data_IF_255923518329
#
_entry.id   IF_255923518329
#
_cell.length_a   1.000
_cell.length_b   1.000
_cell.length_c   1.000
_cell.angle_alpha   90.00
_cell.angle_beta   90.00
_cell.angle_gamma   90.00
#
_symmetry.space_group_name_H-M   'P 1'
#
loop_
_entity.id
_entity.type
_entity.pdbx_description
1 polymer ?
#
# COMPACT_ATOMS: atom_id res chain seq x y z
N UNK A 1 2.20 -16.80 30.71
CA UNK A 1 1.32 -15.86 30.93
C UNK A 1 0.57 -15.78 29.09
N UNK A 2 -0.27 -15.09 29.57
CA UNK A 2 -1.32 -15.16 28.32
C UNK A 2 -0.54 -13.62 27.35
N UNK A 3 -1.14 -13.73 26.23
CA UNK A 3 -0.29 -12.89 25.17
C UNK A 3 -1.82 -12.38 24.53
N UNK A 4 -1.96 -10.37 24.63
CA UNK A 4 -2.96 -9.94 23.31
C UNK A 4 -2.34 -9.77 22.25
N UNK A 5 -2.53 -9.77 21.29
CA UNK A 5 -2.50 -9.87 19.76
C UNK A 5 -3.57 -8.84 19.26
N UNK A 6 -3.27 -7.93 18.54
CA UNK A 6 -4.37 -6.57 18.44
C UNK A 6 -3.41 -6.73 16.51
N UNK A 7 -4.73 -7.12 15.59
CA UNK A 7 -4.65 -7.08 14.45
C UNK A 7 -5.47 -5.62 13.63
N UNK A 8 -5.02 -4.90 13.08
CA UNK A 8 -5.43 -3.80 12.26
C UNK A 8 -5.47 -4.12 10.65
N UNK A 9 -6.89 -4.62 10.49
CA UNK A 9 -6.43 -4.65 8.64
C UNK A 9 -7.81 -3.86 8.13
N UNK A 10 -7.01 -4.12 6.75
CA UNK A 10 -7.61 -3.63 5.76
C UNK A 10 -8.01 -4.12 4.25
N UNK A 11 -8.27 -3.55 3.65
CA UNK A 11 -8.61 -4.49 1.96
C UNK A 11 -9.37 -3.63 0.83
N UNK A 12 -8.85 -3.81 -0.37
CA UNK A 12 -9.70 -2.76 -1.33
C UNK A 12 -9.48 -1.59 -1.06
N UNK A 13 -7.79 -1.36 -0.84
CA UNK A 13 -7.24 0.26 -0.49
C UNK A 13 -7.53 0.90 -2.11
N UNK A 14 -7.74 0.06 -3.11
CA UNK A 14 -7.70 0.66 -4.61
C UNK A 14 -8.00 2.41 -4.61
N UNK A 15 -6.71 2.72 -5.08
CA UNK A 15 -6.27 4.44 -5.75
C UNK A 15 -7.24 4.56 -7.05
N UNK A 16 -8.55 3.87 -7.25
CA UNK A 16 -8.67 3.83 -8.67
C UNK A 16 -9.33 5.06 -9.35
N UNK A 17 -9.43 5.91 -7.98
CA UNK A 17 -9.60 7.91 -8.40
C UNK A 17 -8.78 8.45 -6.91
N UNK A 18 -8.38 9.35 -7.25
CA UNK A 18 -7.15 10.01 -6.75
C UNK A 18 -7.81 10.75 -5.41
N UNK A 19 -8.37 9.90 -4.15
CA UNK A 19 -8.85 10.72 -2.98
C UNK A 19 -7.70 10.76 -1.99
N UNK A 20 -6.92 11.39 -2.14
CA UNK A 20 -5.62 12.04 -1.25
C UNK A 20 -6.08 12.26 0.54
N UNK A 21 -7.47 12.35 0.52
CA UNK A 21 -7.88 12.53 1.93
C UNK A 21 -8.56 11.56 2.74
N UNK A 22 -8.90 10.42 1.75
CA UNK A 22 -9.04 9.05 2.56
C UNK A 22 -8.07 8.12 3.14
N UNK A 23 -6.55 8.59 2.04
CA UNK A 23 -4.99 7.97 2.54
C UNK A 23 -5.00 8.52 3.75
N UNK A 24 -5.00 9.82 3.79
CA UNK A 24 -4.63 10.55 4.83
C UNK A 24 -5.48 10.16 6.47
N UNK A 25 -7.00 10.15 5.93
CA UNK A 25 -7.58 9.86 7.16
C UNK A 25 -7.37 8.57 8.12
N UNK A 26 -7.28 7.59 6.65
CA UNK A 26 -6.77 5.77 7.01
C UNK A 26 -5.31 6.13 7.73
N UNK A 27 -4.58 6.82 7.93
CA UNK A 27 -3.70 6.44 8.12
C UNK A 27 -3.55 7.14 9.29
N UNK A 28 -4.25 8.27 9.95
CA UNK A 28 -4.44 8.42 10.86
C UNK A 28 -4.91 7.94 12.11
N UNK A 29 -6.36 6.96 11.30
CA UNK A 29 -7.03 6.03 11.99
C UNK A 29 -5.83 4.91 12.66
N UNK A 30 -4.94 3.92 11.31
CA UNK A 30 -4.07 3.41 11.94
C UNK A 30 -2.52 3.86 12.59
N UNK A 31 -2.52 4.94 12.73
CA UNK A 31 -1.36 5.48 13.83
C UNK A 31 -1.84 5.79 14.93
N UNK A 32 -2.70 6.45 15.57
CA UNK A 32 -3.68 6.12 16.70
C UNK A 32 -3.92 5.09 17.53
N UNK A 33 -4.10 3.82 16.66
CA UNK A 33 -4.66 2.83 17.12
C UNK A 33 -3.41 1.78 17.35
N UNK A 34 -2.15 1.78 16.82
CA UNK A 34 -1.07 0.81 16.42
C UNK A 34 -0.34 0.40 17.54
N UNK A 35 -0.71 2.03 18.45
CA UNK A 35 -0.06 2.17 19.87
C UNK A 35 -0.73 1.73 20.54
N UNK A 36 -1.71 0.79 20.45
CA UNK A 36 -2.82 0.90 21.81
C UNK A 36 -2.06 -0.32 22.75
N UNK A 37 -1.53 -1.39 21.53
CA UNK A 37 -1.20 -2.62 22.18
C UNK A 37 0.20 -2.81 21.73
N UNK A 38 1.62 -3.80 22.55
CA UNK A 38 3.01 -4.35 22.19
C UNK A 38 2.71 -4.95 21.08
N UNK A 39 2.01 -5.87 20.87
CA UNK A 39 1.72 -7.11 19.99
C UNK A 39 0.88 -6.98 18.87
N UNK A 40 1.51 -5.47 18.03
CA UNK A 40 0.58 -5.46 16.70
C UNK A 40 0.85 -6.01 15.62
N UNK A 41 -0.37 -6.28 14.47
CA UNK A 41 -0.05 -6.68 13.31
C UNK A 41 -1.17 -5.66 12.07
N UNK A 42 -0.39 -5.50 11.39
CA UNK A 42 -1.07 -4.12 10.36
C UNK A 42 -1.21 -5.33 9.05
N UNK A 43 -2.30 -5.62 8.45
CA UNK A 43 -2.00 -6.58 7.31
C UNK A 43 -3.47 -6.24 6.54
N UNK A 44 -2.96 -6.67 5.11
CA UNK A 44 -3.99 -6.42 4.13
C UNK A 44 -4.78 -7.63 3.45
N UNK A 45 -5.38 -7.40 3.18
CA UNK A 45 -6.34 -8.96 2.56
C UNK A 45 -6.43 -8.53 0.78
N UNK A 46 -5.42 -7.79 0.20
CA UNK A 46 -5.86 -7.63 -0.97
C UNK A 46 -6.40 -6.39 -1.94
N UNK A 47 -5.88 -6.49 -3.27
CA UNK A 47 -6.72 -5.80 -3.76
C UNK A 47 -5.89 -4.12 -3.15
N UNK A 48 -4.76 -4.19 -3.24
CA UNK A 48 -3.91 -2.82 -2.71
C UNK A 48 -3.67 -2.05 -3.98
N UNK A 49 -3.77 -1.99 -5.05
CA UNK A 49 -3.61 -1.06 -5.84
C UNK A 49 -4.53 -1.60 -7.26
N UNK A 50 -5.29 -0.60 -7.98
CA UNK A 50 -6.08 -0.73 -9.39
C UNK A 50 -5.45 -0.32 -10.15
N UNK A 51 -5.59 -0.64 -11.49
CA UNK A 51 -5.24 0.09 -12.78
C UNK A 51 -5.97 1.13 -12.83
N UNK A 52 -5.52 2.35 -13.11
CA UNK A 52 -6.15 3.99 -12.83
C UNK A 52 -5.36 4.88 -13.21
N UNK A 53 -6.03 6.14 -12.86
CA UNK A 53 -5.36 7.72 -12.90
C UNK A 53 -4.26 7.49 -11.90
N UNK A 54 -4.42 7.32 -10.32
CA UNK A 54 -3.08 7.32 -9.78
C UNK A 54 -2.22 6.22 -9.65
N UNK A 55 -2.95 4.97 -10.27
CA UNK A 55 -1.55 4.43 -10.67
C UNK A 55 -0.89 3.97 -11.27
N UNK A 56 -1.84 5.07 -12.64
CA UNK A 56 -0.80 5.24 -13.93
C UNK A 56 0.36 6.83 -13.56
N UNK A 57 -0.39 7.83 -12.92
CA UNK A 57 0.47 8.52 -12.98
C UNK A 57 1.63 8.68 -11.80
N UNK A 58 2.34 7.67 -11.42
CA UNK A 58 3.37 7.12 -10.33
C UNK A 58 4.11 6.93 -11.31
N UNK A 59 4.13 7.09 -12.82
CA UNK A 59 5.15 6.76 -13.83
C UNK A 59 5.96 8.42 -14.10
N UNK A 60 5.32 9.43 -13.77
CA UNK A 60 5.57 10.72 -14.24
C UNK A 60 6.65 11.08 -13.57
N UNK A 61 8.22 11.18 -14.46
CA UNK A 61 9.59 11.60 -13.71
C UNK A 61 9.92 12.29 -12.98
N UNK A 62 8.97 13.38 -12.55
CA UNK A 62 8.64 14.46 -11.62
C UNK A 62 8.59 13.46 -10.20
N UNK A 63 7.99 12.45 -10.07
CA UNK A 63 7.58 11.84 -8.54
C UNK A 63 9.01 11.21 -8.27
N UNK A 64 10.04 10.91 -9.09
CA UNK A 64 11.36 10.30 -8.88
C UNK A 64 12.14 10.42 -7.54
N UNK A 65 12.28 11.94 -7.51
CA UNK A 65 12.32 12.46 -6.44
C UNK A 65 11.39 12.19 -4.46
N UNK A 66 10.55 11.53 -5.10
CA UNK A 66 9.56 11.30 -3.67
C UNK A 66 9.35 9.61 -3.71
N UNK A 67 9.65 9.08 -4.57
CA UNK A 67 9.64 7.78 -4.58
C UNK A 67 11.19 6.78 -4.89
N UNK A 68 11.78 7.24 -5.48
CA UNK A 68 13.01 7.29 -5.71
C UNK A 68 12.73 6.14 -6.49
N UNK A 69 11.78 5.73 -7.28
CA UNK A 69 11.89 5.34 -8.49
C UNK A 69 10.42 5.62 -9.04
N UNK A 70 10.20 6.41 -10.14
CA UNK A 70 8.92 5.99 -10.92
C UNK A 70 8.55 4.83 -11.51
N UNK A 71 7.21 4.86 -11.60
CA UNK A 71 6.75 3.58 -12.22
C UNK A 71 5.85 3.32 -12.06
N UNK A 72 4.30 2.49 -12.79
CA UNK A 72 3.05 2.39 -12.78
C UNK A 72 2.93 1.50 -11.33
N UNK A 73 1.88 2.45 -10.43
CA UNK A 73 1.55 1.62 -9.05
C UNK A 73 2.68 1.91 -7.81
N UNK A 74 3.75 2.65 -8.62
CA UNK A 74 4.88 2.38 -7.49
C UNK A 74 4.69 3.39 -6.41
N UNK A 75 3.45 4.65 -6.51
CA UNK A 75 2.48 5.69 -5.31
C UNK A 75 2.18 5.23 -4.52
N UNK A 76 1.03 4.04 -5.03
CA UNK A 76 0.00 2.92 -4.02
C UNK A 76 1.35 2.08 -3.44
N UNK A 77 2.51 1.14 -3.60
CA UNK A 77 3.30 0.62 -2.97
C UNK A 77 3.85 1.58 -1.92
N UNK A 78 4.52 2.85 -2.25
CA UNK A 78 4.58 3.85 -1.35
C UNK A 78 4.12 4.19 -0.43
N UNK A 79 2.37 4.59 -0.53
CA UNK A 79 1.87 4.79 0.50
C UNK A 79 1.65 3.62 1.65
N UNK A 80 0.87 2.34 0.50
CA UNK A 80 1.45 1.10 1.72
C UNK A 80 2.08 1.00 2.84
N UNK A 81 3.36 1.26 2.39
CA UNK A 81 5.01 1.06 3.10
C UNK A 81 4.56 2.30 3.87
N UNK A 82 4.66 3.21 3.30
CA UNK A 82 4.62 4.73 4.42
C UNK A 82 3.36 4.38 5.88
N UNK A 83 2.40 3.56 5.67
CA UNK A 83 1.12 3.44 6.03
C UNK A 83 1.61 2.28 7.42
N UNK A 84 2.72 1.12 6.71
CA UNK A 84 3.30 0.62 7.66
C UNK A 84 2.36 -0.96 7.63
N UNK A 85 1.81 -1.37 6.57
CA UNK A 85 1.34 -2.78 6.39
C UNK A 85 2.55 -3.42 6.48
N UNK A 86 2.41 -4.74 7.44
CA UNK A 86 3.74 -5.58 7.57
C UNK A 86 3.47 -7.18 6.68
N UNK A 87 1.77 -7.32 6.30
CA UNK A 87 1.52 -8.31 4.95
C UNK A 87 0.69 -8.18 4.19
N UNK A 88 0.73 -8.58 3.38
CA UNK A 88 -0.86 -8.28 1.96
C UNK A 88 -0.49 -9.80 1.46
N UNK A 89 -2.03 -9.94 1.29
CA UNK A 89 -2.42 -10.96 0.70
C UNK A 89 -2.20 -10.11 -0.98
N UNK A 90 -2.66 -11.09 -2.26
CA UNK A 90 -3.10 -10.60 -3.70
C UNK A 90 -4.51 -10.49 -3.67
N UNK A 91 -5.57 -9.48 -3.81
CA UNK A 91 -6.45 -9.54 -4.72
C UNK A 91 -6.81 -10.09 -6.23
N UNK A 92 -7.91 -9.73 -6.67
CA UNK A 92 -8.23 -9.90 -7.84
C UNK A 92 -7.25 -8.66 -8.51
N UNK A 93 -7.27 -7.36 -8.48
CA UNK A 93 -7.11 -6.73 -9.09
C UNK A 93 -4.85 -6.07 -8.93
N UNK A 94 -4.79 -6.83 -8.49
CA UNK A 94 -3.25 -7.31 -8.93
C UNK A 94 -3.12 -7.80 -9.64
N UNK A 95 -3.40 -8.91 -10.59
CA UNK A 95 -3.06 -9.25 -11.65
C UNK A 95 -3.77 -9.18 -12.98
N UNK A 96 -4.51 -7.38 -12.99
CA UNK A 96 -5.30 -7.20 -14.00
C UNK A 96 -4.13 -6.46 -14.95
N UNK A 97 -3.14 -5.94 -15.01
CA UNK A 97 -1.50 -5.97 -15.79
C UNK A 97 -0.85 -7.08 -15.99
N UNK A 98 -1.04 -8.12 -15.18
CA UNK A 98 -0.34 -9.60 -15.66
C UNK A 98 0.74 -9.23 -14.22
N UNK A 99 1.55 -10.93 -14.22
CA UNK A 99 2.47 -11.10 -13.21
C UNK A 99 3.42 -10.78 -13.47
N UNK A 100 3.88 -9.54 -14.56
CA UNK A 100 5.15 -8.73 -14.99
C UNK A 100 4.91 -7.50 -14.07
N UNK A 101 3.88 -6.83 -13.71
CA UNK A 101 3.63 -5.68 -13.06
C UNK A 101 3.97 -6.15 -11.76
N UNK A 102 2.90 -7.24 -11.03
CA UNK A 102 3.41 -7.21 -9.59
C UNK A 102 4.32 -7.62 -9.45
N UNK A 103 5.33 -8.44 -9.66
CA UNK A 103 6.80 -8.03 -10.19
C UNK A 103 7.66 -7.16 -9.97
N UNK A 104 7.19 -6.04 -10.94
CA UNK A 104 7.63 -4.92 -10.39
C UNK A 104 7.40 -4.26 -9.38
N UNK A 105 6.63 -4.12 -8.68
CA UNK A 105 5.59 -4.08 -8.09
C UNK A 105 6.21 -4.23 -6.49
N UNK A 106 6.67 -5.47 -6.45
CA UNK A 106 6.87 -6.07 -4.79
C UNK A 106 8.48 -6.46 -4.93
N UNK A 107 9.35 -5.92 -5.86
CA UNK A 107 10.71 -5.76 -5.88
C UNK A 107 11.37 -4.42 -5.61
N UNK A 108 12.24 -5.07 -4.29
CA UNK A 108 12.80 -4.37 -3.71
C UNK A 108 13.83 -3.57 -5.07
N UNK A 109 13.42 -1.96 -4.87
CA UNK A 109 14.26 -1.05 -5.89
C UNK A 109 15.78 -1.15 -5.57
N UNK A 110 16.24 -1.05 -6.36
CA UNK A 110 17.99 -1.62 -6.34
C UNK A 110 18.14 -0.14 -7.10
N UNK A 111 19.71 0.15 -6.09
CA UNK A 111 20.11 1.66 -6.58
C UNK A 111 20.75 1.61 -7.97
#
# INVERSE_FOLDING_TARGET
MPITLQILHASDLEAGIANFDDIVNFSRVVNALKDDFPNTLILSSGDNYIPGPFFSAASDSTLRSVLGREGIGRADIAVQNAIGFQAAAFGNHEFDLGPATVQSLIAVDRD
#
